data_IF_115604410746
#
_entry.id   IF_115604410746
#
_cell.length_a   1.000
_cell.length_b   1.000
_cell.length_c   1.000
_cell.angle_alpha   90.00
_cell.angle_beta   90.00
_cell.angle_gamma   90.00
#
_symmetry.space_group_name_H-M   'P 1'
#
loop_
_entity.id
_entity.type
_entity.pdbx_description
1 polymer ?
#
# COMPACT_ATOMS: atom_id res chain seq x y z
N UNK A 1 -9.23 20.07 -3.46
CA UNK A 1 -7.72 19.10 -3.31
C UNK A 1 -7.65 18.21 -2.97
N UNK A 2 -7.51 17.29 -3.80
CA UNK A 2 -7.29 15.75 -3.20
C UNK A 2 -6.02 15.38 -2.72
N UNK A 3 -6.40 15.59 -1.12
CA UNK A 3 -5.18 15.08 -0.58
C UNK A 3 -4.72 13.63 -0.33
N UNK A 4 -3.82 12.53 -1.04
CA UNK A 4 -3.46 11.55 -0.73
C UNK A 4 -3.30 10.95 0.43
N UNK A 5 -3.54 9.84 0.64
CA UNK A 5 -3.68 8.64 1.80
C UNK A 5 -2.45 8.44 2.46
N UNK A 6 -1.24 8.34 1.89
CA UNK A 6 0.09 7.87 2.23
C UNK A 6 0.57 9.08 3.03
N UNK A 7 0.95 8.70 4.28
CA UNK A 7 2.05 9.46 5.33
C UNK A 7 3.53 8.88 4.78
N UNK A 8 4.44 9.73 5.51
CA UNK A 8 5.79 9.55 6.17
C UNK A 8 5.67 7.79 5.98
N UNK A 9 6.83 7.09 5.35
CA UNK A 9 7.37 5.61 5.49
C UNK A 9 8.13 5.66 6.66
N UNK A 10 7.69 4.44 7.01
CA UNK A 10 8.17 4.00 8.15
C UNK A 10 9.43 2.77 8.00
N UNK A 11 10.47 2.57 8.97
CA UNK A 11 11.80 1.99 9.27
C UNK A 11 12.03 1.05 9.72
N UNK A 12 11.49 0.13 9.76
CA UNK A 12 11.22 -1.39 10.18
C UNK A 12 12.03 -2.71 9.98
N UNK A 13 12.74 -3.77 10.46
CA UNK A 13 12.97 -4.68 9.79
C UNK A 13 12.64 -5.46 8.48
N UNK A 14 13.21 -5.38 7.29
CA UNK A 14 12.75 -5.53 6.69
C UNK A 14 12.67 -6.95 6.03
N UNK A 15 11.57 -7.45 5.64
CA UNK A 15 11.72 -9.18 4.76
C UNK A 15 11.42 -8.97 2.98
N UNK A 16 12.79 -9.56 2.34
CA UNK A 16 12.67 -8.93 0.90
C UNK A 16 11.78 -10.35 0.26
N UNK A 17 10.93 -9.13 0.10
CA UNK A 17 9.73 -10.47 -1.00
C UNK A 17 9.87 -10.21 -3.08
N UNK A 18 10.15 -11.11 -3.34
CA UNK A 18 10.39 -10.67 -4.89
C UNK A 18 8.67 -10.76 -5.24
N UNK A 19 8.08 -10.23 -6.15
CA UNK A 19 6.65 -9.63 -6.83
C UNK A 19 6.66 -9.25 -8.73
N UNK A 20 6.32 -10.06 -9.25
CA UNK A 20 5.75 -9.57 -10.65
C UNK A 20 4.46 -8.50 -10.69
N UNK A 21 4.64 -7.50 -11.00
CA UNK A 21 3.66 -6.30 -11.00
C UNK A 21 3.17 -6.55 -12.70
N UNK A 22 1.75 -6.56 -12.80
CA UNK A 22 0.96 -6.34 -13.85
C UNK A 22 1.96 -4.52 -14.63
N UNK A 23 1.78 -4.53 -15.56
CA UNK A 23 2.62 -3.48 -16.40
C UNK A 23 1.73 -2.18 -16.10
N UNK A 24 0.60 -2.10 -16.24
CA UNK A 24 -0.41 -1.51 -16.28
C UNK A 24 -0.26 -0.45 -15.08
N UNK A 25 -0.14 -1.61 -13.78
CA UNK A 25 -0.19 -1.19 -12.08
C UNK A 25 0.53 -0.32 -11.78
N UNK A 26 2.49 -0.98 -12.81
CA UNK A 26 3.32 0.16 -12.36
C UNK A 26 3.98 0.77 -12.96
N UNK A 27 3.02 1.44 -14.11
CA UNK A 27 2.94 2.84 -14.76
C UNK A 27 1.87 3.35 -14.13
N UNK A 28 1.17 3.32 -13.22
CA UNK A 28 0.52 3.73 -12.41
C UNK A 28 0.54 3.75 -10.77
N UNK A 29 2.01 3.11 -10.53
CA UNK A 29 2.70 3.17 -9.28
C UNK A 29 3.60 4.53 -9.57
N UNK A 30 4.14 4.49 -10.70
CA UNK A 30 5.26 5.67 -11.07
C UNK A 30 4.44 7.11 -10.76
N UNK A 31 3.65 7.07 -11.95
CA UNK A 31 2.58 8.46 -11.98
C UNK A 31 2.24 8.87 -10.70
N UNK A 32 1.94 8.00 -9.58
CA UNK A 32 1.70 8.41 -8.50
C UNK A 32 3.01 8.83 -7.44
N UNK A 33 4.08 8.51 -7.60
CA UNK A 33 5.00 8.44 -6.76
C UNK A 33 5.59 9.58 -7.58
N UNK A 34 5.47 10.15 -8.87
CA UNK A 34 5.67 11.69 -9.22
C UNK A 34 5.14 12.50 -8.33
N UNK A 35 3.53 12.32 -8.61
CA UNK A 35 2.30 13.55 -7.60
C UNK A 35 3.03 13.59 -6.25
N UNK A 36 3.23 12.24 -5.53
CA UNK A 36 3.35 12.42 -4.51
C UNK A 36 4.82 13.22 -3.93
N UNK A 37 5.58 13.00 -4.74
CA UNK A 37 7.08 14.24 -4.95
C UNK A 37 7.01 15.07 -5.32
N UNK A 38 5.66 15.49 -5.67
CA UNK A 38 5.58 16.93 -5.72
C UNK A 38 5.16 17.63 -4.44
N UNK A 39 4.31 17.00 -4.17
CA UNK A 39 3.51 17.20 -2.44
C UNK A 39 4.43 17.28 -1.49
N UNK A 40 5.72 16.52 -1.60
CA UNK A 40 7.08 16.19 -0.53
C UNK A 40 8.09 16.91 -0.68
N UNK A 41 8.35 17.32 -1.93
CA UNK A 41 9.82 17.94 -2.38
C UNK A 41 10.75 16.76 -2.52
N UNK A 42 10.66 16.01 -2.21
CA UNK A 42 11.21 14.52 -2.56
C UNK A 42 10.61 13.84 -3.75
N UNK A 43 11.58 12.78 -4.42
CA UNK A 43 11.66 12.50 -5.83
C UNK A 43 11.44 10.78 -4.71
N UNK A 44 9.65 10.04 -5.43
CA UNK A 44 9.47 9.25 -3.97
C UNK A 44 9.80 8.06 -4.86
N UNK A 45 10.74 6.92 -4.51
CA UNK A 45 10.65 5.37 -5.40
C UNK A 45 9.80 5.03 -5.58
N UNK A 46 8.98 4.47 -6.83
CA UNK A 46 7.53 3.50 -6.76
C UNK A 46 7.59 2.80 -6.18
N UNK A 47 8.83 1.58 -5.80
CA UNK A 47 8.97 0.88 -5.57
C UNK A 47 8.91 0.57 -3.83
N UNK A 48 9.15 1.88 -3.37
CA UNK A 48 9.35 2.27 -1.66
C UNK A 48 7.52 2.31 -1.50
N UNK A 49 6.76 2.36 -2.42
CA UNK A 49 5.34 3.03 -1.95
C UNK A 49 4.91 1.46 -1.66
N UNK A 50 5.19 0.15 -2.55
CA UNK A 50 4.59 -0.87 -2.22
C UNK A 50 4.22 -1.24 -0.83
N UNK A 51 5.05 -1.49 0.23
CA UNK A 51 5.39 -1.50 1.50
C UNK A 51 4.13 -0.85 2.10
N UNK A 52 4.31 0.42 2.27
CA UNK A 52 3.57 1.30 3.00
C UNK A 52 1.85 1.92 2.65
N UNK A 53 1.87 1.15 1.31
CA UNK A 53 0.20 0.99 0.74
C UNK A 53 -0.24 0.20 0.78
N UNK A 54 -0.21 -1.51 1.02
CA UNK A 54 -0.17 -2.45 1.86
C UNK A 54 -0.65 -2.33 3.06
N UNK A 55 0.29 -1.95 3.83
CA UNK A 55 0.39 -1.90 5.26
C UNK A 55 -1.02 -0.84 5.72
N UNK A 56 -1.40 0.48 4.71
CA UNK A 56 -2.54 1.18 4.74
C UNK A 56 -3.39 0.44 4.62
N UNK A 57 -3.37 -0.47 3.04
CA UNK A 57 -4.67 -1.46 3.38
C UNK A 57 -5.08 -2.03 3.84
N UNK A 58 -4.22 -3.30 4.85
CA UNK A 58 -4.43 -3.89 5.43
C UNK A 58 -4.99 -3.26 6.73
N UNK A 59 -4.17 -2.34 7.27
CA UNK A 59 -5.01 -1.52 8.53
C UNK A 59 -5.97 -1.02 8.93
N UNK A 60 -6.42 -0.51 7.26
CA UNK A 60 -7.97 -0.38 7.02
C UNK A 60 -8.78 -1.14 6.77
N UNK A 61 -8.85 -2.25 6.76
CA UNK A 61 -9.76 -3.44 6.18
C UNK A 61 -10.36 -4.31 7.02
N UNK A 62 -11.68 -3.22 7.18
CA UNK A 62 -12.15 -3.89 8.10
C UNK A 62 -13.14 -5.48 8.90
N UNK A 63 -13.06 -5.61 6.95
CA UNK A 63 -13.31 -7.30 6.97
C UNK A 63 -12.20 -8.22 7.22
N UNK A 64 -11.11 -7.68 7.26
CA UNK A 64 -9.77 -7.98 7.45
C UNK A 64 -9.51 -8.22 8.80
N UNK A 65 -9.77 -7.25 9.43
CA UNK A 65 -9.42 -7.04 10.61
C UNK A 65 -10.50 -7.88 11.76
N UNK A 66 -11.99 -8.25 11.25
CA UNK A 66 -12.83 -8.75 11.95
C UNK A 66 -12.67 -10.07 11.96
N UNK A 67 -12.03 -10.92 10.35
CA UNK A 67 -11.54 -12.41 10.39
C UNK A 67 -10.06 -12.89 11.57
N UNK A 68 -9.07 -11.73 11.06
CA UNK A 68 -7.70 -12.11 11.86
C UNK A 68 -8.09 -11.99 13.75
N UNK A 69 -9.61 -11.64 13.85
CA UNK A 69 -9.73 -11.82 15.46
C UNK A 69 -10.45 -12.69 15.32
N UNK A 70 -11.30 -13.30 14.45
CA UNK A 70 -12.24 -14.13 14.82
C UNK A 70 -11.45 -15.85 14.55
N UNK A 71 -10.38 -15.61 13.87
CA UNK A 71 -9.42 -17.29 13.26
C UNK A 71 -10.20 -17.76 12.77
N UNK A 72 -11.51 -17.55 12.49
CA UNK A 72 -12.20 -18.08 11.50
C UNK A 72 -12.33 -17.42 9.90
N UNK A 73 -12.03 -17.87 9.21
CA UNK A 73 -12.10 -17.65 7.05
C UNK A 73 -13.71 -17.52 7.46
N UNK A 74 -14.17 -15.57 6.82
CA UNK A 74 -14.98 -15.43 6.84
C UNK A 74 -15.92 -16.46 5.61
N UNK A 75 -17.05 -16.74 6.28
CA UNK A 75 -18.14 -17.67 5.24
C UNK A 75 -18.48 -16.68 3.98
N UNK A 76 -18.65 -17.09 3.21
CA UNK A 76 -18.42 -15.78 1.51
C UNK A 76 -20.35 -16.29 1.78
N UNK A 77 -20.81 -15.32 2.20
CA UNK A 77 -22.54 -14.71 1.93
C UNK A 77 -22.38 -14.72 0.38
N UNK A 78 -22.65 -15.67 -0.04
CA UNK A 78 -22.99 -15.64 -1.60
C UNK A 78 -24.71 -14.48 -2.20
#
# INVERSE_FOLDING_TARGET
MAKLKLGPLADDKPVKVTVELPAGLHRDLIAYAEILGWESGRTADPVRLIAPMLERFIATDRGFAKARKSKEPLKSSG
#
